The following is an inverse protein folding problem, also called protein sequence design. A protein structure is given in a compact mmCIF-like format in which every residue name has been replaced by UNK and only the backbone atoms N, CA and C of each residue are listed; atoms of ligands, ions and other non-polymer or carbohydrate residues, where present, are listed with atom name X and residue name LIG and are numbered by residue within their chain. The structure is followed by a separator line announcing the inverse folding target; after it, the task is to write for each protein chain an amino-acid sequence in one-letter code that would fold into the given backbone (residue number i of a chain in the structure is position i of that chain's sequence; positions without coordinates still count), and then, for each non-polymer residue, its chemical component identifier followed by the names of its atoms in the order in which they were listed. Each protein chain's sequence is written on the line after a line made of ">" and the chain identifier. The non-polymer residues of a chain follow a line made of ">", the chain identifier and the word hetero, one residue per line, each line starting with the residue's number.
data_IF_672547605699
#
_entry.id   IF_672547605699
#
_cell.length_a   1.000
_cell.length_b   1.000
_cell.length_c   1.000
_cell.angle_alpha   90.00
_cell.angle_beta   90.00
_cell.angle_gamma   90.00
#
_symmetry.space_group_name_H-M   'P 1'
#
loop_
_entity.id
_entity.type
_entity.pdbx_description
1 polymer ?
#
# COMPACT_ATOMS: atom_id res chain seq x y z
N UNK A 1 22.67 0.69 26.08
CA UNK A 1 20.79 0.27 26.22
C UNK A 1 20.74 -0.48 25.62
N UNK A 2 20.00 -1.83 25.80
CA UNK A 2 19.39 -3.21 24.75
C UNK A 2 18.31 -2.99 24.19
N UNK A 3 17.85 -1.74 24.57
CA UNK A 3 16.36 -1.31 23.67
C UNK A 3 16.79 0.03 22.86
N UNK A 4 16.94 0.16 21.48
CA UNK A 4 17.50 1.26 20.83
C UNK A 4 15.97 1.40 20.35
N UNK A 5 16.12 2.80 20.11
CA UNK A 5 14.50 3.65 19.20
C UNK A 5 13.89 2.69 18.25
N UNK A 6 15.39 2.29 17.45
CA UNK A 6 15.33 1.61 15.94
C UNK A 6 14.55 0.10 16.37
N UNK A 7 14.97 -0.78 17.53
CA UNK A 7 14.44 -1.54 17.59
C UNK A 7 12.97 -1.70 17.56
N UNK A 8 12.40 -1.01 18.68
CA UNK A 8 11.26 -0.33 18.92
C UNK A 8 10.30 -0.50 17.50
N UNK A 9 11.17 0.36 16.21
CA UNK A 9 10.53 0.66 15.58
C UNK A 9 10.22 -0.38 14.20
N UNK A 10 11.81 -1.24 14.33
CA UNK A 10 11.28 -2.43 13.42
C UNK A 10 10.68 -3.63 14.27
N UNK A 11 9.99 -3.28 15.00
CA UNK A 11 9.15 -4.57 15.99
C UNK A 11 7.95 -3.90 15.51
N UNK A 12 7.91 -2.74 15.76
CA UNK A 12 6.30 -2.17 15.50
C UNK A 12 6.14 -2.27 14.09
N UNK A 13 6.92 -2.22 13.17
CA UNK A 13 7.07 -2.10 11.47
C UNK A 13 6.65 -3.68 10.57
N UNK A 14 7.20 -4.56 11.80
CA UNK A 14 6.58 -5.68 11.33
C UNK A 14 5.33 -6.15 11.47
N UNK A 15 4.95 -5.96 12.48
CA UNK A 15 3.45 -5.99 13.10
C UNK A 15 2.54 -4.85 11.63
N UNK A 16 2.83 -4.11 11.50
CA UNK A 16 2.23 -3.06 10.48
C UNK A 16 2.12 -3.69 9.03
N UNK A 17 3.21 -4.59 8.78
CA UNK A 17 3.90 -5.30 7.53
C UNK A 17 2.92 -5.85 7.39
N UNK A 18 2.94 -6.80 8.39
CA UNK A 18 1.93 -8.38 8.10
C UNK A 18 0.61 -7.99 8.14
N UNK A 19 0.04 -6.84 8.75
CA UNK A 19 -1.53 -6.53 8.92
C UNK A 19 -1.63 -5.66 7.02
N UNK A 20 -0.42 -5.05 6.62
CA UNK A 20 -0.64 -4.53 5.03
C UNK A 20 -0.82 -5.86 4.27
N UNK A 21 0.16 -6.85 4.84
CA UNK A 21 -0.01 -7.83 3.13
C UNK A 21 -1.37 -8.64 3.22
N UNK A 22 -1.82 -8.76 4.59
CA UNK A 22 -3.53 -9.62 4.84
C UNK A 22 -4.26 -8.38 3.80
N UNK A 23 -3.84 -7.26 4.30
CA UNK A 23 -5.06 -6.16 3.44
C UNK A 23 -4.67 -6.38 1.87
N UNK A 24 -3.27 -6.47 1.51
CA UNK A 24 -2.64 -6.62 0.21
C UNK A 24 -3.34 -8.10 -0.61
N UNK A 25 -3.72 -9.00 0.20
CA UNK A 25 -4.56 -10.41 -0.15
C UNK A 25 -6.00 -10.33 -0.81
N UNK A 26 -6.33 -9.15 0.13
CA UNK A 26 -7.72 -9.22 0.42
C UNK A 26 -8.42 -8.31 -0.82
N UNK A 27 -7.19 -7.29 -1.42
CA UNK A 27 -7.49 -6.72 -2.56
C UNK A 27 -7.87 -7.01 -3.76
N UNK A 28 -6.48 -8.39 -3.73
CA UNK A 28 -5.95 -9.11 -5.32
C UNK A 28 -7.28 -10.24 -4.80
N UNK A 29 -7.41 -10.62 -3.95
CA UNK A 29 -9.05 -11.55 -4.27
C UNK A 29 -10.35 -10.90 -4.15
N UNK A 30 -10.31 -9.64 -3.87
CA UNK A 30 -11.69 -9.03 -4.49
C UNK A 30 -11.44 -8.46 -6.28
N UNK A 31 -10.58 -8.47 -6.76
CA UNK A 31 -10.52 -7.85 -8.18
C UNK A 31 -10.46 -9.25 -8.78
N UNK A 32 -10.24 -10.40 -8.53
CA UNK A 32 -10.61 -11.85 -8.52
C UNK A 32 -11.84 -12.55 -8.49
N UNK A 33 -12.72 -11.90 -7.78
CA UNK A 33 -14.26 -12.37 -7.48
C UNK A 33 -15.00 -11.49 -8.58
N UNK A 34 -14.18 -9.82 -9.01
CA UNK A 34 -14.79 -8.52 -10.04
C UNK A 34 -14.27 -9.44 -11.31
N UNK A 35 -13.26 -10.39 -11.51
CA UNK A 35 -13.17 -10.87 -12.81
C UNK A 35 -13.79 -12.14 -13.61
N UNK A 36 -14.43 -12.78 -12.07
CA UNK A 36 -14.71 -14.06 -11.90
C UNK A 36 -16.74 -13.27 -12.49
N UNK A 37 -16.90 -12.23 -12.19
CA UNK A 37 -18.38 -11.78 -12.40
C UNK A 37 -18.86 -12.16 -11.31
N UNK A 38 -18.64 -12.52 -9.84
CA UNK A 38 -19.17 -13.16 -8.85
C UNK A 38 -19.98 -12.21 -8.14
N UNK A 39 -19.91 -11.11 -8.15
CA UNK A 39 -20.86 -10.06 -7.42
C UNK A 39 -20.43 -8.26 -8.03
N UNK A 40 -21.38 -7.68 -7.74
CA UNK A 40 -21.90 -6.27 -8.45
C UNK A 40 -20.11 -5.56 -8.28
N UNK A 41 -19.99 -4.87 -9.39
CA UNK A 41 -18.80 -3.88 -8.99
C UNK A 41 -19.04 -2.77 -8.69
N UNK A 42 -20.04 -1.84 -8.56
CA UNK A 42 -20.61 -0.80 -7.70
C UNK A 42 -20.08 -1.44 -5.83
N UNK A 43 -20.85 -2.30 -5.80
CA UNK A 43 -20.55 -2.75 -4.41
C UNK A 43 -19.36 -3.03 -3.99
N UNK A 44 -18.27 -3.58 -4.85
CA UNK A 44 -17.05 -4.21 -4.57
C UNK A 44 -16.49 -2.54 -4.42
N UNK A 45 -16.70 -1.57 -5.23
CA UNK A 45 -15.85 -0.61 -5.64
C UNK A 45 -16.04 0.38 -4.17
N UNK A 46 -17.43 0.67 -4.10
CA UNK A 46 -18.05 1.59 -2.41
C UNK A 46 -16.82 0.68 -1.00
N UNK A 47 -17.01 -0.63 -1.42
CA UNK A 47 -16.04 -0.97 -0.02
C UNK A 47 -14.31 -1.24 -0.62
N UNK A 48 -13.77 -1.36 -1.30
CA UNK A 48 -12.41 -1.41 -1.58
C UNK A 48 -12.21 0.04 -1.52
N UNK A 49 -12.66 1.30 -1.86
CA UNK A 49 -11.70 2.89 -1.77
C UNK A 49 -12.15 3.08 -0.85
N UNK A 50 -12.96 3.56 1.01
CA UNK A 50 -12.50 3.44 2.21
C UNK A 50 -11.13 2.70 2.50
N UNK A 51 -11.23 1.43 1.98
CA UNK A 51 -9.91 0.51 2.35
C UNK A 51 -8.55 0.64 1.83
N UNK A 52 -8.52 1.47 0.73
CA UNK A 52 -7.39 1.99 -0.07
C UNK A 52 -6.42 3.06 0.46
N UNK A 53 -7.52 3.89 1.03
CA UNK A 53 -6.79 5.33 2.23
C UNK A 53 -6.01 4.37 3.65
N UNK A 54 -6.32 3.68 4.41
CA UNK A 54 -5.82 2.99 5.50
C UNK A 54 -4.71 2.57 5.06
N UNK A 55 -4.39 1.60 4.39
CA UNK A 55 -3.49 1.50 3.47
C UNK A 55 -2.13 2.35 3.45
N UNK A 56 -2.72 3.20 2.45
CA UNK A 56 -1.37 4.64 2.35
C UNK A 56 -1.11 5.42 3.53
N UNK A 57 -2.06 5.60 4.45
CA UNK A 57 -1.99 5.90 5.86
C UNK A 57 -0.76 5.22 6.75
N UNK A 58 -0.75 3.44 7.00
CA UNK A 58 -0.20 2.66 7.39
C UNK A 58 1.49 3.25 6.56
N UNK A 59 1.45 2.91 5.32
CA UNK A 59 2.58 3.09 4.89
C UNK A 59 3.10 4.41 4.78
N UNK A 60 3.17 5.48 4.78
CA UNK A 60 3.17 6.56 5.05
C UNK A 60 4.02 6.95 6.73
N UNK A 61 3.05 6.57 7.79
CA UNK A 61 3.24 6.23 8.95
C UNK A 61 4.79 6.21 9.69
N UNK A 62 4.62 4.47 8.95
CA UNK A 62 6.06 3.72 8.85
C UNK A 62 7.26 4.36 8.55
N UNK A 63 6.63 4.94 6.96
CA UNK A 63 8.39 5.61 6.51
C UNK A 63 8.51 6.63 7.20
N UNK A 64 7.62 7.24 7.92
CA UNK A 64 8.56 8.83 9.01
C UNK A 64 8.74 8.44 10.41
N UNK A 65 7.96 7.37 10.55
CA UNK A 65 8.65 6.45 11.75
C UNK A 65 10.25 6.30 11.89
N UNK A 66 10.37 5.68 10.09
CA UNK A 66 12.26 5.21 9.86
C UNK A 66 12.74 6.49 9.71
N UNK A 67 12.28 7.55 9.30
CA UNK A 67 12.75 8.72 9.15
C UNK A 67 13.53 9.17 10.11
N UNK A 68 12.40 9.02 11.29
CA UNK A 68 12.77 9.52 12.59
C UNK A 68 14.09 8.92 13.80
N UNK A 69 14.24 6.88 13.01
CA UNK A 69 15.14 6.30 13.59
C UNK A 69 16.95 6.69 12.99
N UNK A 70 16.58 7.79 11.65
CA UNK A 70 18.17 7.56 10.80
C UNK A 70 18.24 6.82 10.20
N UNK A 71 17.39 5.53 9.74
CA UNK A 71 17.53 4.70 8.92
C UNK A 71 17.31 4.46 7.08
N UNK A 72 18.10 5.09 7.00
CA UNK A 72 18.69 5.70 5.61
C UNK A 72 18.35 4.68 4.49
N UNK A 73 18.67 3.71 4.93
CA UNK A 73 18.62 2.59 3.57
C UNK A 73 17.25 1.83 3.67
N UNK A 74 16.72 1.55 4.73
CA UNK A 74 15.42 0.91 4.53
C UNK A 74 14.72 2.30 4.28
N UNK A 75 14.62 3.34 3.95
CA UNK A 75 14.07 4.50 3.59
C UNK A 75 14.58 4.78 2.69
N UNK A 76 15.45 4.70 1.98
CA UNK A 76 15.96 4.28 0.12
C UNK A 76 15.30 2.70 -0.35
N UNK A 77 14.73 2.09 0.30
CA UNK A 77 14.40 1.01 0.16
C UNK A 77 12.56 0.89 -0.31
N UNK A 78 12.05 1.90 0.70
CA UNK A 78 10.46 2.04 0.54
C UNK A 78 10.49 3.45 -0.23
N UNK A 79 11.41 4.24 -0.79
CA UNK A 79 11.27 5.31 -0.98
C UNK A 79 10.72 5.38 -2.53
N UNK A 80 11.06 4.37 -3.76
CA UNK A 80 9.98 4.25 -4.64
C UNK A 80 8.67 3.73 -4.25
N UNK A 81 8.35 2.71 -3.22
CA UNK A 81 6.84 2.83 -3.13
C UNK A 81 6.09 3.77 -2.57
N UNK A 82 7.11 4.97 -1.71
CA UNK A 82 6.35 5.67 -1.27
C UNK A 82 6.23 7.30 -2.18
N UNK A 83 7.49 7.07 -3.41
CA UNK A 83 7.02 7.96 -4.14
C UNK A 83 6.06 7.72 -5.64
N UNK A 84 5.67 6.26 -5.81
CA UNK A 84 4.41 5.87 -6.61
C UNK A 84 2.78 5.91 -5.97
N UNK A 85 3.19 6.06 -4.68
CA UNK A 85 1.79 6.00 -3.74
C UNK A 85 1.43 7.54 -3.64
N UNK A 86 2.83 8.46 -3.32
CA UNK A 86 2.62 9.96 -3.42
C UNK A 86 2.15 10.41 -5.12
N UNK A 87 2.53 9.69 -5.80
CA UNK A 87 2.45 10.08 -7.75
C UNK A 87 1.07 9.73 -7.69
N UNK A 88 1.14 8.29 -7.74
CA UNK A 88 -0.42 8.08 -7.42
C UNK A 88 -1.86 8.94 -6.78
N UNK A 89 -1.54 8.93 -5.93
CA UNK A 89 -2.13 10.36 -4.74
C UNK A 89 -1.94 11.72 -5.57
N UNK A 90 -1.28 12.32 -5.58
CA UNK A 90 -1.16 13.41 -6.90
C UNK A 90 -2.01 13.77 -8.07
N UNK A 91 -1.35 12.37 -8.58
CA UNK A 91 -1.73 12.25 -9.75
C UNK A 91 -3.25 11.75 -10.13
N UNK A 92 -4.01 11.04 -8.83
CA UNK A 92 -5.46 11.28 -8.57
C UNK A 92 -5.78 12.61 -8.61
N UNK A 93 -5.17 13.09 -7.75
CA UNK A 93 -5.87 15.11 -7.63
C UNK A 93 -5.60 15.38 -8.41
N UNK A 94 -4.33 15.49 -9.62
CA UNK A 94 -4.04 16.43 -10.64
C UNK A 94 -5.44 15.70 -11.67
N UNK A 95 -5.41 14.67 -11.81
CA UNK A 95 -6.30 14.17 -13.14
C UNK A 95 -7.82 14.62 -12.40
N UNK A 96 -8.15 14.94 -11.23
CA UNK A 96 -9.19 15.55 -10.54
C UNK A 96 -9.28 16.97 -10.94
N UNK A 97 -8.50 17.80 -11.05
CA UNK A 97 -7.93 19.04 -11.32
C UNK A 97 -8.45 19.11 -13.05
N UNK A 98 -7.93 18.44 -13.60
CA UNK A 98 -7.42 18.63 -15.09
C UNK A 98 -8.54 17.86 -15.90
N UNK A 99 -9.37 17.17 -15.48
CA UNK A 99 -9.82 16.50 -16.36
C UNK A 99 -11.61 16.23 -16.10
N UNK A 100 -12.28 16.54 -15.30
CA UNK A 100 -13.74 16.30 -15.21
C UNK A 100 -14.24 17.20 -14.67
N UNK A 101 -15.17 18.41 -15.44
CA UNK A 101 -16.06 19.06 -14.50
C UNK A 101 -17.16 18.56 -13.67
N UNK A 102 -17.49 17.46 -13.70
CA UNK A 102 -18.62 16.74 -12.98
C UNK A 102 -18.69 15.73 -11.41
N UNK A 103 -19.02 16.10 -10.19
CA UNK A 103 -18.41 15.63 -9.37
C UNK A 103 -19.18 14.55 -9.11
N UNK A 104 -19.22 13.07 -8.68
CA UNK A 104 -19.64 12.08 -8.68
C UNK A 104 -19.12 11.61 -7.55
N UNK A 105 -18.86 11.86 -6.41
CA UNK A 105 -18.19 11.21 -5.16
C UNK A 105 -16.84 11.02 -4.99
N UNK A 106 -16.22 10.76 -3.27
CA UNK A 106 -14.60 10.77 -3.23
C UNK A 106 -14.68 9.26 -3.65
N UNK A 107 -14.08 8.89 -4.89
CA UNK A 107 -13.62 7.18 -5.05
C UNK A 107 -12.55 7.39 -6.28
N UNK A 108 -11.44 6.56 -5.67
CA UNK A 108 -10.33 6.21 -6.59
C UNK A 108 -10.08 5.39 -7.55
N UNK A 109 -11.57 4.45 -7.52
CA UNK A 109 -11.66 3.68 -8.65
C UNK A 109 -13.56 3.97 -9.44
N UNK A 110 -13.41 4.43 -10.22
CA UNK A 110 -15.01 4.37 -11.07
C UNK A 110 -15.59 3.07 -11.72
N UNK A 111 -16.59 2.68 -11.31
CA UNK A 111 -16.96 1.45 -11.41
C UNK A 111 -17.54 1.09 -13.08
N UNK A 112 -17.56 2.25 -13.76
CA UNK A 112 -17.62 1.77 -15.15
C UNK A 112 -16.03 1.91 -15.94
N UNK A 113 -15.52 2.48 -15.23
CA UNK A 113 -13.99 1.92 -16.21
C UNK A 113 -12.97 0.55 -15.57
N UNK A 114 -13.78 0.41 -14.53
CA UNK A 114 -12.97 -0.96 -13.61
C UNK A 114 -13.04 -2.43 -14.07
N UNK A 115 -14.33 -2.14 -14.91
CA UNK A 115 -14.66 -3.65 -15.72
C UNK A 115 -13.52 -3.59 -17.22
N UNK A 116 -13.33 -2.75 -17.75
CA UNK A 116 -12.81 -2.53 -18.87
C UNK A 116 -11.65 -3.94 -18.52
N UNK A 117 -11.66 -4.81 -19.15
CA UNK A 117 -10.71 -5.84 -18.59
C UNK A 117 -8.86 -5.74 -19.09
N UNK A 118 -8.91 -4.36 -19.77
CA UNK A 118 -7.34 -3.93 -20.22
C UNK A 118 -6.43 -3.08 -18.71
N UNK A 119 -7.80 -2.51 -17.85
CA UNK A 119 -7.72 -1.95 -16.25
C UNK A 119 -7.82 -2.69 -15.71
N UNK A 120 -9.01 -3.71 -15.41
CA UNK A 120 -8.47 -4.94 -14.58
C UNK A 120 -7.10 -5.43 -14.40
N UNK A 121 -6.83 -5.99 -15.61
CA UNK A 121 -5.39 -6.40 -15.51
C UNK A 121 -4.21 -5.98 -15.13
N UNK A 122 -4.16 -4.27 -15.39
CA UNK A 122 -3.29 -3.57 -14.69
C UNK A 122 -3.51 -3.00 -13.30
N UNK A 123 -4.55 -3.54 -12.96
CA UNK A 123 -4.43 -3.19 -11.48
C UNK A 123 -4.67 -5.14 -10.80
N UNK A 124 -4.67 -5.71 -11.42
CA UNK A 124 -4.11 -7.09 -10.60
C UNK A 124 -3.19 -6.98 -10.48
N UNK A 125 -2.00 -6.56 -11.51
CA UNK A 125 -0.38 -6.74 -11.66
C UNK A 125 0.08 -5.81 -10.81
N UNK A 126 -0.46 -4.58 -10.33
CA UNK A 126 -0.33 -3.42 -9.79
C UNK A 126 -0.14 -4.27 -7.97
N UNK A 127 -1.73 -4.68 -8.17
CA UNK A 127 -1.49 -5.60 -6.75
C UNK A 127 -0.96 -6.53 -6.30
N UNK A 128 -0.18 -7.29 -7.13
CA UNK A 128 0.74 -8.80 -7.54
C UNK A 128 1.85 -7.88 -7.19
N UNK A 129 2.30 -6.59 -7.87
CA UNK A 129 3.86 -6.58 -7.40
C UNK A 129 4.20 -5.35 -5.97
N UNK A 130 2.86 -4.97 -5.87
CA UNK A 130 2.69 -4.86 -4.06
C UNK A 130 2.86 -5.62 -3.05
N UNK A 131 1.99 -6.99 -3.13
CA UNK A 131 2.52 -7.66 -2.54
C UNK A 131 3.49 -8.34 -2.30
N UNK A 132 4.40 -8.76 -3.51
CA UNK A 132 5.93 -8.93 -3.48
C UNK A 132 6.84 -7.88 -2.66
N UNK A 133 6.50 -6.73 -3.52
CA UNK A 133 7.37 -5.44 -2.20
C UNK A 133 6.98 -5.65 -0.78
N UNK A 134 5.99 -5.67 -0.14
CA UNK A 134 5.49 -6.11 1.07
C UNK A 134 6.38 -7.01 1.52
N UNK A 135 6.11 -8.29 0.84
CA UNK A 135 6.83 -9.65 1.12
C UNK A 135 8.08 -9.62 1.36
N UNK A 136 8.73 -9.09 0.60
CA UNK A 136 10.64 -8.70 0.56
C UNK A 136 10.71 -7.86 1.95
N UNK A 137 10.01 -6.64 1.97
CA UNK A 137 10.35 -5.77 2.78
C UNK A 137 10.03 -6.11 4.62
N UNK A 138 9.08 -7.51 4.68
CA UNK A 138 9.09 -8.05 5.86
C UNK A 138 9.66 -8.62 6.27
N UNK A 139 10.70 -9.52 5.11
CA UNK A 139 12.32 -10.09 5.32
C UNK A 139 13.44 -9.39 5.88
N UNK A 140 13.32 -8.36 5.34
CA UNK A 140 14.10 -7.16 5.08
C UNK A 140 13.89 -6.50 6.69
N UNK A 141 12.92 -6.20 6.94
CA UNK A 141 12.52 -5.79 8.69
C UNK A 141 12.92 -6.87 9.81
N UNK A 142 12.98 -7.69 9.40
CA UNK A 142 13.01 -8.62 10.12
C UNK A 142 14.74 -9.06 10.39
N UNK A 143 15.45 -9.21 9.04
CA UNK A 143 17.06 -8.99 9.26
C UNK A 143 17.34 -7.76 10.19
N UNK A 144 16.98 -6.35 9.38
CA UNK A 144 16.72 -4.86 10.69
C UNK A 144 16.87 -5.25 11.65
N UNK A 145 15.64 -6.03 12.21
CA UNK A 145 15.45 -5.86 13.90
C UNK A 145 16.43 -7.15 14.85
N UNK A 146 16.69 -7.71 13.88
CA UNK A 146 17.71 -9.28 14.44
C UNK A 146 19.26 -8.35 14.57
N UNK A 147 19.86 -7.98 13.38
CA UNK A 147 20.58 -7.05 13.56
C UNK A 147 20.79 -6.44 14.55
N UNK A 148 20.18 -5.24 14.45
CA UNK A 148 20.21 -4.30 15.81
C UNK A 148 19.77 -4.74 17.21
N UNK A 149 19.22 -5.62 17.45
CA UNK A 149 19.20 -6.25 18.43
C UNK A 149 20.28 -7.27 18.91
N UNK A 150 21.26 -7.78 18.07
CA UNK A 150 22.51 -8.45 18.51
C UNK A 150 23.80 -7.58 18.49
N UNK A 151 23.54 -6.31 17.64
CA UNK A 151 24.41 -5.30 17.48
C UNK A 151 24.52 -4.21 18.50
N UNK A 152 23.32 -3.93 19.42
CA UNK A 152 23.01 -3.39 20.56
C UNK A 152 23.38 -3.46 21.99
#
# INVERSE_FOLDING_TARGET
>A
MAFTFAAFCYMLALLLTAALIFFAIWHIIAFDELKTDYKNPIDQCNTLNPLVLPEYLIHAFFCVMFLCAAEWLTLGLNMPLLAYHIWRVQRGLRLRYMSRPVMSGPGLYDPTTIMNADILAYCQKEGWCKLAFYLLSFFYYLYGMIYVLVSS
#
